data_IF_103923327169
#
_entry.id   IF_103923327169
#
_cell.length_a   1.000
_cell.length_b   1.000
_cell.length_c   1.000
_cell.angle_alpha   90.00
_cell.angle_beta   90.00
_cell.angle_gamma   90.00
#
_symmetry.space_group_name_H-M   'P 1'
#
loop_
_entity.id
_entity.type
_entity.pdbx_description
1 polymer ?
#
# COMPACT_ATOMS: atom_id res chain seq x y z
N UNK A 1 27.77 1.97 -5.58
CA UNK A 1 27.91 1.04 -4.49
C UNK A 1 27.07 -0.21 -5.14
N UNK A 2 28.24 -1.38 -5.04
CA UNK A 2 27.47 -2.25 -6.04
C UNK A 2 26.94 -2.94 -4.44
N UNK A 3 26.00 -3.26 -4.68
CA UNK A 3 24.65 -4.40 -3.77
C UNK A 3 25.04 -5.69 -3.96
N UNK A 4 26.31 -6.66 -3.66
CA UNK A 4 26.54 -7.81 -3.72
C UNK A 4 25.97 -8.54 -2.94
N UNK A 5 24.66 -9.33 -2.90
CA UNK A 5 24.54 -10.32 -1.60
C UNK A 5 25.37 -11.39 -1.04
N UNK A 6 25.61 -11.21 0.09
CA UNK A 6 26.03 -12.08 1.34
C UNK A 6 25.53 -13.34 0.72
N UNK A 7 26.45 -14.55 -0.01
CA UNK A 7 25.75 -16.04 0.50
C UNK A 7 25.70 -16.70 1.72
N UNK A 8 25.86 -16.08 2.76
CA UNK A 8 26.11 -16.86 4.25
C UNK A 8 25.62 -15.79 5.01
N UNK A 9 25.50 -16.43 6.09
CA UNK A 9 24.96 -15.31 7.42
C UNK A 9 23.16 -15.12 8.14
N UNK A 10 22.54 -14.81 6.11
CA UNK A 10 21.13 -14.46 6.95
C UNK A 10 20.00 -15.37 7.46
N UNK A 11 20.34 -16.63 7.48
CA UNK A 11 19.98 -17.85 8.29
C UNK A 11 20.56 -19.01 9.30
N UNK A 12 20.49 -19.22 9.98
CA UNK A 12 21.29 -19.59 10.76
C UNK A 12 20.66 -21.50 11.19
N UNK A 13 19.69 -21.22 11.08
CA UNK A 13 18.31 -22.57 11.52
C UNK A 13 17.53 -21.57 12.72
N UNK A 14 16.61 -22.54 13.07
CA UNK A 14 15.72 -22.26 13.75
C UNK A 14 15.97 -22.27 14.95
N UNK A 15 15.73 -21.09 15.65
CA UNK A 15 16.37 -20.97 17.36
C UNK A 15 15.22 -20.61 17.96
N UNK A 16 15.08 -21.70 19.51
CA UNK A 16 13.57 -21.79 19.94
C UNK A 16 13.87 -20.96 21.02
N UNK A 17 14.70 -20.36 21.22
CA UNK A 17 15.31 -18.91 22.28
C UNK A 17 14.83 -17.93 21.91
N UNK A 18 14.33 -17.44 20.49
CA UNK A 18 13.85 -16.34 20.51
C UNK A 18 12.33 -16.23 20.33
N UNK A 19 12.15 -14.99 20.53
CA UNK A 19 10.64 -14.43 20.62
C UNK A 19 10.32 -13.56 19.50
N UNK A 20 9.57 -14.63 18.23
CA UNK A 20 9.14 -14.21 17.23
C UNK A 20 7.74 -12.77 17.44
N UNK A 21 7.82 -12.53 18.51
CA UNK A 21 6.42 -11.40 18.91
C UNK A 21 6.92 -10.10 18.15
N UNK A 22 5.90 -9.64 17.33
CA UNK A 22 6.46 -8.22 16.86
C UNK A 22 5.82 -6.99 17.79
N UNK A 23 7.63 -5.88 17.97
CA UNK A 23 7.21 -5.08 18.53
C UNK A 23 6.45 -4.31 18.19
N UNK A 24 6.05 -3.28 19.59
CA UNK A 24 4.55 -2.64 18.90
C UNK A 24 5.25 -1.25 17.91
N UNK A 25 6.66 -0.98 18.25
CA UNK A 25 6.90 0.38 17.52
C UNK A 25 7.37 -0.03 16.24
N UNK A 26 7.13 -1.67 15.35
CA UNK A 26 7.69 -1.94 14.37
C UNK A 26 5.78 -2.09 13.90
N UNK A 27 4.96 -2.41 14.52
CA UNK A 27 3.79 -2.40 13.93
C UNK A 27 2.72 -1.18 14.02
N UNK A 28 2.98 0.21 15.06
CA UNK A 28 2.12 0.96 15.24
C UNK A 28 2.66 2.07 14.33
N UNK A 29 4.20 2.29 14.12
CA UNK A 29 5.16 3.10 13.39
C UNK A 29 6.17 2.95 12.30
N UNK A 30 7.03 1.95 12.56
CA UNK A 30 7.84 1.60 11.64
C UNK A 30 7.05 0.92 9.84
N UNK A 31 6.59 0.02 10.09
CA UNK A 31 6.31 -0.58 9.13
C UNK A 31 5.06 -0.10 8.35
N UNK A 32 4.23 1.44 8.84
CA UNK A 32 3.90 2.22 8.23
C UNK A 32 4.08 3.20 7.42
N UNK A 33 5.68 2.84 7.21
CA UNK A 33 6.19 3.96 6.27
C UNK A 33 6.03 3.55 4.88
N UNK A 34 5.12 2.14 4.40
CA UNK A 34 4.01 1.94 3.27
C UNK A 34 3.17 2.57 2.70
N UNK A 35 3.12 3.73 3.80
CA UNK A 35 1.44 4.39 3.71
C UNK A 35 2.25 5.53 2.68
N UNK A 36 3.04 5.95 2.46
CA UNK A 36 3.87 7.16 1.98
C UNK A 36 3.95 6.86 0.48
N UNK A 37 4.09 5.20 0.29
CA UNK A 37 4.46 4.71 -1.11
C UNK A 37 3.28 4.19 -1.67
N UNK A 38 2.09 4.75 -1.49
CA UNK A 38 0.90 3.75 -1.92
C UNK A 38 0.76 5.39 -2.88
N UNK A 39 0.56 4.48 -4.31
CA UNK A 39 -0.15 5.04 -5.64
C UNK A 39 -1.31 6.27 -5.25
N UNK A 40 -1.39 7.19 -6.01
CA UNK A 40 -3.07 7.77 -6.22
C UNK A 40 -4.03 7.12 -6.80
N UNK A 41 -3.56 6.16 -7.93
CA UNK A 41 -4.58 5.78 -8.39
C UNK A 41 -4.03 3.76 -8.30
N UNK A 42 -5.73 3.54 -8.91
CA UNK A 42 -4.92 1.63 -9.19
C UNK A 42 -4.76 1.68 -10.52
N UNK A 43 -3.94 1.35 -11.18
CA UNK A 43 -3.52 1.67 -12.66
C UNK A 43 -4.11 0.08 -13.50
N UNK A 44 -4.99 -0.03 -14.90
CA UNK A 44 -4.72 -1.51 -15.51
C UNK A 44 -4.29 -0.71 -16.29
N UNK A 45 -3.40 -2.04 -16.94
CA UNK A 45 -2.92 -1.61 -18.29
C UNK A 45 -3.08 -3.44 -19.03
N UNK A 46 -2.82 -2.86 -20.62
CA UNK A 46 -2.55 -4.23 -21.55
C UNK A 46 -1.58 -4.72 -21.55
N UNK A 47 -1.68 -5.84 -22.68
CA UNK A 47 -0.91 -6.81 -22.75
C UNK A 47 0.58 -6.30 -23.35
N UNK A 48 1.06 -5.03 -23.48
CA UNK A 48 1.68 -4.11 -24.17
C UNK A 48 2.57 -3.63 -22.87
N UNK A 49 1.90 -3.19 -21.91
CA UNK A 49 2.02 -2.40 -20.56
C UNK A 49 1.78 -1.24 -20.78
N UNK A 50 0.68 -0.97 -21.55
CA UNK A 50 -0.04 0.48 -22.09
C UNK A 50 -0.92 0.63 -20.93
N UNK A 51 -0.83 1.84 -20.47
CA UNK A 51 -2.48 2.09 -19.52
C UNK A 51 -3.79 2.37 -20.31
N UNK A 52 -4.21 1.22 -20.34
CA UNK A 52 -6.27 1.16 -20.70
C UNK A 52 -6.94 2.24 -19.62
N UNK A 53 -6.69 2.14 -18.42
CA UNK A 53 -7.71 2.52 -17.67
C UNK A 53 -6.96 2.85 -16.07
N UNK A 54 -7.08 4.23 -15.31
CA UNK A 54 -6.95 4.03 -14.12
C UNK A 54 -7.98 4.49 -13.24
N UNK A 55 -8.66 4.20 -11.56
CA UNK A 55 -9.43 4.40 -11.08
C UNK A 55 -8.45 5.50 -9.82
N UNK A 56 -9.02 6.26 -9.23
CA UNK A 56 -8.99 6.92 -8.15
C UNK A 56 -8.74 6.11 -6.97
N UNK A 57 -7.68 5.83 -6.07
CA UNK A 57 -7.44 5.17 -4.87
C UNK A 57 -8.75 4.81 -3.85
N UNK A 58 -9.20 6.03 -3.53
CA UNK A 58 -10.66 6.13 -3.18
C UNK A 58 -11.66 5.19 -3.28
N UNK A 59 -11.61 4.98 -4.48
CA UNK A 59 -12.98 4.57 -5.17
C UNK A 59 -12.74 2.85 -5.20
N UNK A 60 -11.42 2.57 -4.65
CA UNK A 60 -11.24 1.25 -4.62
C UNK A 60 -11.09 0.29 -3.08
N UNK A 61 -11.33 1.23 -2.08
CA UNK A 61 -11.83 0.96 -0.60
C UNK A 61 -12.77 -0.04 -0.79
N UNK A 62 -13.03 -1.10 -0.06
CA UNK A 62 -13.70 -1.89 0.09
C UNK A 62 -15.06 -2.36 -0.95
N UNK A 63 -14.56 -2.21 -2.46
CA UNK A 63 -15.23 -1.84 -3.74
C UNK A 63 -14.41 -3.20 -4.66
N UNK A 64 -15.18 -5.24 -3.75
CA UNK A 64 -14.74 -6.09 -4.78
C UNK A 64 -15.24 -6.30 -5.99
N UNK A 65 -16.40 -5.35 -6.32
CA UNK A 65 -17.44 -5.34 -7.45
C UNK A 65 -16.44 -4.92 -8.49
N UNK A 66 -15.14 -4.46 -8.54
CA UNK A 66 -14.28 -3.70 -9.73
C UNK A 66 -13.92 -5.21 -10.53
N UNK A 67 -13.55 -6.40 -9.62
CA UNK A 67 -12.70 -7.73 -9.91
C UNK A 67 -13.78 -8.41 -10.36
N UNK A 68 -15.12 -7.87 -10.10
CA UNK A 68 -16.21 -8.80 -10.62
C UNK A 68 -16.61 -8.84 -12.26
N UNK A 69 -16.36 -7.49 -12.92
CA UNK A 69 -16.09 -7.47 -13.87
C UNK A 69 -15.36 -8.22 -14.79
N UNK A 70 -15.53 -8.98 -15.86
CA UNK A 70 -14.69 -9.68 -16.19
C UNK A 70 -13.04 -9.44 -17.05
N UNK A 71 -12.16 -9.80 -16.85
CA UNK A 71 -10.95 -9.26 -17.81
C UNK A 71 -10.42 -8.30 -16.98
N UNK A 72 -10.78 -7.98 -15.97
CA UNK A 72 -9.78 -6.80 -15.05
C UNK A 72 -8.68 -7.18 -14.27
N UNK A 73 -8.55 -8.41 -13.74
CA UNK A 73 -7.43 -9.25 -13.28
C UNK A 73 -6.26 -9.05 -13.93
N UNK A 74 -5.74 -9.47 -14.86
CA UNK A 74 -4.78 -9.71 -15.73
C UNK A 74 -4.52 -8.20 -15.41
N UNK A 75 -5.25 -7.08 -16.48
CA UNK A 75 -4.81 -5.54 -16.56
C UNK A 75 -4.20 -4.75 -15.20
N UNK A 76 -4.79 -5.57 -13.88
CA UNK A 76 -4.43 -4.65 -12.50
C UNK A 76 -3.33 -5.63 -12.17
N UNK A 77 -3.23 -6.47 -12.08
CA UNK A 77 -1.43 -7.30 -11.87
C UNK A 77 -0.53 -6.96 -13.08
N UNK A 78 -0.97 -6.50 -14.03
CA UNK A 78 -0.04 -5.76 -15.09
C UNK A 78 0.49 -4.40 -14.27
N UNK A 79 -0.50 -3.68 -13.91
CA UNK A 79 -0.32 -2.10 -13.26
C UNK A 79 0.36 -2.41 -12.09
N UNK A 80 0.37 -3.42 -11.29
CA UNK A 80 0.60 -3.75 -10.14
C UNK A 80 2.55 -3.80 -10.28
N UNK A 81 2.81 -4.59 -11.14
CA UNK A 81 3.84 -5.20 -11.80
C UNK A 81 4.97 -3.39 -12.78
N UNK A 82 3.93 -2.69 -13.13
CA UNK A 82 4.12 -1.86 -13.88
C UNK A 82 4.27 -0.24 -13.47
N UNK A 83 3.63 -0.27 -12.50
CA UNK A 83 3.68 1.12 -11.78
C UNK A 83 4.79 1.34 -10.49
N UNK A 84 5.56 2.47 -11.07
CA UNK A 84 6.64 2.27 -9.54
C UNK A 84 5.85 3.20 -8.09
N UNK A 85 6.08 2.27 -7.28
CA UNK A 85 5.99 2.71 -5.54
C UNK A 85 6.19 4.48 -5.73
N UNK A 86 5.60 5.29 -5.02
CA UNK A 86 5.91 6.32 -4.58
C UNK A 86 7.38 6.25 -3.57
N UNK A 87 8.09 7.39 -3.84
CA UNK A 87 9.10 7.11 -2.73
C UNK A 87 8.71 7.48 -1.08
N UNK A 88 9.68 7.06 -0.88
CA UNK A 88 9.23 7.50 1.43
C UNK A 88 9.68 8.55 1.95
N UNK A 89 8.25 9.20 2.27
CA UNK A 89 8.27 10.62 2.41
C UNK A 89 6.78 10.84 3.46
N UNK A 90 7.40 12.32 3.77
CA UNK A 90 6.32 12.37 4.78
C UNK A 90 4.68 12.64 4.40
N UNK A 91 4.58 12.72 2.97
CA UNK A 91 3.17 12.69 2.27
C UNK A 91 2.81 11.85 2.06
N UNK A 92 1.14 11.81 2.39
CA UNK A 92 0.27 11.15 1.44
C UNK A 92 -0.59 11.12 0.55
N UNK A 93 -0.92 10.20 -0.69
CA UNK A 93 -2.14 10.80 -1.48
C UNK A 93 -2.95 11.16 -0.41
N UNK A 94 -4.11 12.05 -1.19
CA UNK A 94 -5.48 12.76 -1.12
C UNK A 94 -6.63 11.29 -0.99
N UNK A 95 -6.15 10.39 -1.25
CA UNK A 95 -6.90 9.15 -0.96
C UNK A 95 -7.08 8.62 0.41
N UNK A 96 -5.77 9.03 0.95
CA UNK A 96 -5.25 8.30 2.12
C UNK A 96 -4.88 9.41 3.54
N UNK A 97 -4.98 10.56 2.96
CA UNK A 97 -5.14 11.71 3.56
C UNK A 97 -6.58 12.97 4.41
N UNK A 98 -7.29 12.42 2.95
CA UNK A 98 -8.42 13.14 3.25
C UNK A 98 -10.00 12.26 3.34
N UNK A 99 -9.41 11.53 2.14
CA UNK A 99 -10.35 10.56 1.57
C UNK A 99 -10.92 9.08 2.08
N UNK A 100 -9.79 8.86 3.06
CA UNK A 100 -9.45 7.60 3.50
C UNK A 100 -11.01 7.11 3.97
N UNK A 101 -11.83 5.93 2.95
CA UNK A 101 -12.92 5.48 3.40
C UNK A 101 -14.06 5.76 2.99
N UNK A 102 -14.01 7.06 2.54
CA UNK A 102 -15.00 8.06 2.00
C UNK A 102 -16.20 7.66 1.35
N UNK A 103 -17.67 8.01 1.91
CA UNK A 103 -18.83 7.16 1.05
C UNK A 103 -18.52 7.93 0.04
N UNK A 104 -19.38 7.33 -1.28
CA UNK A 104 -19.77 8.01 -2.09
C UNK A 104 -20.94 9.02 -2.51
N UNK A 105 -20.50 10.36 -2.53
CA UNK A 105 -21.70 11.03 -2.87
C UNK A 105 -21.65 12.19 -1.41
N UNK A 106 -20.69 11.48 -0.03
CA UNK A 106 -20.76 12.44 1.11
C UNK A 106 -19.32 12.91 1.05
N UNK A 107 -18.68 14.17 0.60
CA UNK A 107 -17.94 14.91 0.37
C UNK A 107 -17.13 15.21 2.13
N UNK A 108 -17.98 14.48 3.23
CA UNK A 108 -17.18 14.98 4.40
C UNK A 108 -17.11 13.74 5.21
N UNK A 109 -17.52 12.44 5.35
CA UNK A 109 -17.49 11.18 4.95
C UNK A 109 -15.82 10.63 5.24
N UNK A 110 -15.24 11.01 4.69
CA UNK A 110 -13.62 10.89 4.61
C UNK A 110 -12.57 11.04 5.93
N UNK A 111 -11.72 9.82 6.07
CA UNK A 111 -11.17 10.15 7.02
C UNK A 111 -9.75 10.62 6.70
N UNK A 112 -8.66 10.99 7.68
CA UNK A 112 -6.94 11.07 7.65
C UNK A 112 -6.07 10.10 8.06
N UNK A 113 -5.95 9.38 7.53
CA UNK A 113 -4.72 8.26 7.56
C UNK A 113 -3.49 8.32 8.59
N UNK A 114 -2.79 9.77 8.05
CA UNK A 114 -1.75 10.08 9.18
C UNK A 114 -2.61 10.49 10.38
N UNK A 115 -3.37 11.27 10.42
CA UNK A 115 -3.88 11.43 12.27
C UNK A 115 -3.67 10.30 12.88
N UNK A 116 -4.56 9.24 12.17
CA UNK A 116 -5.12 7.91 13.34
C UNK A 116 -3.70 7.07 12.99
N UNK A 117 -2.55 7.35 12.11
CA UNK A 117 -1.10 6.94 12.49
C UNK A 117 -0.41 7.83 14.25
N UNK A 118 -0.49 8.69 13.86
CA UNK A 118 -0.29 9.55 15.13
C UNK A 118 -1.23 8.94 16.54
N UNK A 119 -2.61 9.28 16.31
CA UNK A 119 -3.16 9.18 17.45
C UNK A 119 -3.38 7.41 17.83
N UNK A 120 -2.72 6.64 17.23
CA UNK A 120 -1.97 5.18 17.29
C UNK A 120 -0.88 4.73 18.19
N UNK A 121 0.14 6.29 17.47
CA UNK A 121 1.74 6.12 18.51
C UNK A 121 1.43 6.15 20.10
N UNK A 122 0.33 7.10 20.08
CA UNK A 122 0.20 7.94 21.24
C UNK A 122 -0.03 6.49 22.77
N UNK A 123 -0.80 5.65 21.86
CA UNK A 123 -1.45 4.61 23.06
C UNK A 123 -0.73 3.49 23.15
#
# INVERSE_FOLDING_TARGET
MQLIPNHEGYFLGYDPTIDPGVYNEFSTAAFRMGHSQVPKHITFMNDKYEVTYHIPLHYAFFNSTMLALGDVFDPLVRGLLGVSMRPTDLKLVDSLGNKLFMEEGDRYSGHDLFALNVARGEK
#
